data_IF_124187362357
#
_entry.id   IF_124187362357
#
_cell.length_a   1.000
_cell.length_b   1.000
_cell.length_c   1.000
_cell.angle_alpha   90.00
_cell.angle_beta   90.00
_cell.angle_gamma   90.00
#
_symmetry.space_group_name_H-M   'P 1'
#
loop_
_entity.id
_entity.type
_entity.pdbx_description
1 polymer ?
#
# COMPACT_ATOMS: atom_id res chain seq x y z
N UNK A 1 -25.57 -8.94 27.59
CA UNK A 1 -24.62 -8.15 26.22
C UNK A 1 -25.00 -7.79 25.13
N UNK A 2 -24.63 -6.59 24.93
CA UNK A 2 -24.79 -5.94 23.50
C UNK A 2 -24.34 -6.61 22.30
N UNK A 3 -25.00 -6.75 21.27
CA UNK A 3 -24.94 -7.80 20.33
C UNK A 3 -23.81 -7.01 19.81
N UNK A 4 -22.91 -7.90 18.76
CA UNK A 4 -21.78 -6.67 18.27
C UNK A 4 -22.56 -6.65 16.70
N UNK A 5 -23.24 -6.85 16.67
CA UNK A 5 -24.54 -6.65 15.19
C UNK A 5 -24.39 -4.51 15.56
N UNK A 6 -25.24 -4.72 16.85
CA UNK A 6 -25.75 -3.08 16.87
C UNK A 6 -24.65 -1.87 16.63
N UNK A 7 -23.31 -2.33 16.89
CA UNK A 7 -22.46 -1.52 16.80
C UNK A 7 -21.80 -1.17 15.10
N UNK A 8 -21.77 -2.39 14.76
CA UNK A 8 -21.81 -1.97 13.32
C UNK A 8 -22.45 -1.12 12.56
N UNK A 9 -23.92 -1.07 12.34
CA UNK A 9 -25.01 -0.46 11.83
C UNK A 9 -24.48 0.91 12.46
N UNK A 10 -24.23 1.43 13.92
CA UNK A 10 -23.85 2.54 14.15
C UNK A 10 -22.84 3.19 14.20
N UNK A 11 -21.95 2.59 13.32
CA UNK A 11 -20.53 3.25 12.59
C UNK A 11 -20.88 3.66 11.65
N UNK A 12 -21.55 3.08 10.74
CA UNK A 12 -21.97 3.22 9.08
C UNK A 12 -22.10 4.71 8.80
N UNK A 13 -22.95 5.30 9.85
CA UNK A 13 -23.26 6.33 9.38
C UNK A 13 -22.07 7.58 9.83
N UNK A 14 -20.72 7.34 10.15
CA UNK A 14 -19.57 8.40 10.25
C UNK A 14 -18.84 7.84 9.07
N UNK A 15 -19.09 6.94 8.05
CA UNK A 15 -18.50 6.96 7.15
C UNK A 15 -18.62 7.76 5.75
N UNK A 16 -17.64 8.53 5.69
CA UNK A 16 -17.98 9.16 4.09
C UNK A 16 -18.96 8.51 2.61
N UNK A 17 -19.47 9.00 1.94
CA UNK A 17 -20.37 8.30 1.29
C UNK A 17 -19.72 7.12 0.26
N UNK A 18 -18.05 8.24 -0.12
CA UNK A 18 -17.51 7.70 -1.30
C UNK A 18 -17.00 6.76 -0.56
N UNK A 19 -16.68 6.39 0.45
CA UNK A 19 -15.58 4.88 1.69
C UNK A 19 -16.97 4.08 1.31
N UNK A 20 -18.48 4.24 1.27
CA UNK A 20 -19.33 3.29 2.12
C UNK A 20 -19.44 2.32 1.11
N UNK A 21 -19.81 1.09 1.38
CA UNK A 21 -19.36 0.10 0.71
C UNK A 21 -18.52 -0.73 -0.23
N UNK A 22 -17.11 -0.32 0.32
CA UNK A 22 -15.80 -0.64 0.25
C UNK A 22 -15.53 -2.33 -0.03
N UNK A 23 -15.64 -3.13 -0.60
CA UNK A 23 -15.13 -4.45 -0.07
C UNK A 23 -14.26 -4.90 0.40
N UNK A 24 -14.25 -6.11 1.33
CA UNK A 24 -13.08 -6.72 2.28
C UNK A 24 -11.95 -6.97 1.17
N UNK A 25 -10.67 -6.78 1.08
CA UNK A 25 -9.42 -7.25 0.42
C UNK A 25 -9.33 -8.25 0.23
N UNK A 26 -9.90 -9.41 -0.67
CA UNK A 26 -10.14 -11.27 -0.54
C UNK A 26 -8.86 -11.44 -0.12
N UNK A 27 -7.70 -11.22 -0.81
CA UNK A 27 -6.43 -11.17 -0.41
C UNK A 27 -6.00 -11.78 0.90
N UNK A 28 -6.63 -10.99 1.97
CA UNK A 28 -6.14 -10.57 3.31
C UNK A 28 -7.25 -12.01 3.96
N UNK A 29 -8.21 -11.59 3.72
CA UNK A 29 -9.22 -12.73 4.44
C UNK A 29 -8.77 -14.08 3.96
N UNK A 30 -8.70 -14.45 2.76
CA UNK A 30 -7.73 -15.62 2.64
C UNK A 30 -6.44 -15.88 3.06
N UNK A 31 -5.68 -14.65 3.40
CA UNK A 31 -4.87 -15.45 4.11
C UNK A 31 -4.85 -15.47 5.87
N UNK A 32 -5.71 -14.54 6.23
CA UNK A 32 -6.58 -15.20 7.72
C UNK A 32 -6.66 -16.40 7.82
N UNK A 33 -7.51 -16.88 7.00
CA UNK A 33 -8.24 -18.30 6.80
C UNK A 33 -6.52 -19.33 6.56
N UNK A 34 -5.96 -19.03 5.81
CA UNK A 34 -4.54 -19.95 5.75
C UNK A 34 -3.69 -20.08 7.31
N UNK A 35 -3.70 -18.63 7.71
CA UNK A 35 -3.05 -18.53 9.04
C UNK A 35 -4.12 -19.46 10.15
N UNK A 36 -5.45 -19.35 9.97
CA UNK A 36 -6.31 -20.25 10.98
C UNK A 36 -6.08 -21.97 10.63
N UNK A 37 -6.35 -22.54 9.28
CA UNK A 37 -5.81 -23.83 9.18
C UNK A 37 -4.55 -24.23 9.89
N UNK A 38 -3.64 -23.00 9.49
CA UNK A 38 -2.22 -24.04 10.33
C UNK A 38 -2.29 -23.62 12.02
N UNK A 39 -3.07 -22.82 12.49
CA UNK A 39 -3.18 -23.04 13.57
C UNK A 39 -3.82 -24.34 14.25
N UNK A 40 -4.58 -24.72 13.67
CA UNK A 40 -5.29 -26.08 13.32
C UNK A 40 -4.71 -27.07 13.47
N UNK A 41 -3.13 -27.31 13.04
CA UNK A 41 -2.73 -28.28 12.56
C UNK A 41 -2.68 -28.99 10.82
N UNK A 42 -3.17 -28.08 10.59
CA UNK A 42 -3.18 -28.46 9.01
C UNK A 42 -1.91 -28.08 8.48
N UNK A 43 -0.93 -29.08 7.79
CA UNK A 43 -0.20 -28.63 6.62
C UNK A 43 -0.65 -28.11 5.04
N UNK A 44 -0.41 -26.68 5.24
CA UNK A 44 -0.66 -25.48 4.15
C UNK A 44 0.19 -25.16 3.83
N UNK A 45 0.44 -25.24 2.12
CA UNK A 45 1.45 -24.56 1.60
C UNK A 45 0.68 -23.27 0.92
N UNK A 46 0.95 -22.52 1.31
CA UNK A 46 0.45 -20.69 0.89
C UNK A 46 1.22 -20.14 -0.12
N UNK A 47 0.61 -19.98 -1.32
CA UNK A 47 1.04 -19.61 -2.49
C UNK A 47 0.59 -18.31 -3.08
N UNK A 48 -0.39 -17.98 -2.06
CA UNK A 48 -1.15 -16.98 -2.65
C UNK A 48 -0.96 -15.03 -1.96
N UNK A 49 -0.23 -15.26 -1.46
CA UNK A 49 0.13 -13.93 -0.69
C UNK A 49 1.52 -13.70 -1.60
N UNK A 50 1.80 -12.49 -1.19
CA UNK A 50 2.72 -11.86 -2.34
C UNK A 50 3.56 -11.04 -1.08
N UNK A 51 4.26 -11.19 -0.04
CA UNK A 51 5.23 -10.70 0.88
C UNK A 51 6.39 -11.63 0.84
N UNK A 52 7.50 -11.00 0.62
CA UNK A 52 8.94 -11.53 0.56
C UNK A 52 9.27 -12.37 1.70
N UNK A 53 9.33 -13.58 1.58
CA UNK A 53 10.06 -14.84 2.36
C UNK A 53 11.38 -14.69 3.01
N UNK A 54 11.82 -13.40 2.10
CA UNK A 54 13.48 -13.26 2.83
C UNK A 54 13.35 -12.39 4.02
N UNK A 55 14.00 -12.53 4.88
CA UNK A 55 14.33 -11.53 6.01
C UNK A 55 14.98 -9.99 5.40
N UNK A 56 14.20 -8.86 6.33
CA UNK A 56 15.15 -7.92 6.35
C UNK A 56 16.47 -7.40 5.75
N UNK A 57 17.33 -7.04 5.25
CA UNK A 57 18.92 -7.28 5.22
C UNK A 57 19.36 -6.14 6.30
N UNK A 58 20.64 -7.22 7.51
CA UNK A 58 20.71 -6.46 8.04
C UNK A 58 21.34 -4.90 8.40
N UNK A 59 21.97 -4.59 7.02
CA UNK A 59 22.33 -3.35 6.67
C UNK A 59 21.40 -2.44 6.97
N UNK A 60 19.86 -2.59 6.54
CA UNK A 60 18.99 -1.88 6.77
C UNK A 60 17.95 -1.74 8.67
N UNK A 61 18.47 -3.53 8.75
CA UNK A 61 18.21 -3.07 10.79
C UNK A 61 19.09 -2.32 11.54
N UNK A 62 20.19 -2.31 11.28
CA UNK A 62 21.39 -1.86 11.71
C UNK A 62 20.72 0.09 11.78
N UNK A 63 20.82 0.53 9.73
CA UNK A 63 20.24 1.62 9.96
C UNK A 63 19.34 2.06 10.86
N UNK A 64 18.15 1.31 11.23
CA UNK A 64 16.82 2.02 11.55
C UNK A 64 17.24 2.01 12.82
N UNK A 65 17.69 1.30 13.75
CA UNK A 65 18.35 0.76 15.30
C UNK A 65 18.91 2.34 15.27
N UNK A 66 20.03 2.70 15.01
CA UNK A 66 20.97 4.14 14.91
C UNK A 66 20.23 5.10 15.22
N UNK A 67 18.92 5.06 14.32
CA UNK A 67 18.06 6.62 13.64
C UNK A 67 16.97 6.32 14.73
N UNK A 68 16.76 5.44 15.36
CA UNK A 68 15.68 5.13 16.48
C UNK A 68 15.44 6.72 17.19
N UNK A 69 16.24 7.27 17.76
CA UNK A 69 16.05 8.15 18.45
C UNK A 69 15.79 9.74 18.02
N UNK A 70 15.42 9.47 16.64
CA UNK A 70 15.31 10.66 15.75
C UNK A 70 13.95 10.74 15.41
N UNK A 71 12.77 12.09 15.80
CA UNK A 71 11.47 11.87 16.34
C UNK A 71 11.05 13.53 15.10
N UNK A 72 12.04 14.35 14.77
CA UNK A 72 12.06 15.45 13.95
C UNK A 72 11.07 14.87 12.92
N UNK A 73 10.08 15.68 12.28
CA UNK A 73 9.41 15.66 11.10
C UNK A 73 10.28 16.01 9.73
N UNK A 74 10.53 15.06 8.98
CA UNK A 74 11.38 15.02 7.72
C UNK A 74 10.77 15.91 6.33
N UNK A 75 11.20 16.34 5.73
CA UNK A 75 10.88 17.29 4.51
C UNK A 75 9.83 16.90 4.13
N UNK A 76 8.36 17.15 3.20
CA UNK A 76 7.67 16.71 2.67
C UNK A 76 7.85 15.65 1.89
N UNK A 77 8.81 16.35 0.83
CA UNK A 77 9.36 14.95 -0.18
C UNK A 77 10.11 13.89 0.48
N UNK A 78 10.36 13.88 1.77
CA UNK A 78 11.14 12.90 2.55
C UNK A 78 12.62 13.39 2.29
N UNK A 79 13.48 13.03 3.07
CA UNK A 79 15.12 13.08 2.92
C UNK A 79 15.62 13.40 1.97
N UNK A 80 16.44 14.12 1.90
CA UNK A 80 17.48 14.66 0.49
C UNK A 80 18.39 13.32 0.57
N UNK A 81 19.02 12.66 1.36
CA UNK A 81 19.49 12.10 1.30
C UNK A 81 19.36 10.51 0.46
N UNK A 82 18.22 10.34 0.64
CA UNK A 82 17.63 9.26 0.59
C UNK A 82 17.01 9.56 -1.26
N UNK A 83 16.23 10.64 -1.21
CA UNK A 83 16.28 10.92 -2.41
C UNK A 83 17.17 10.95 -3.60
N UNK A 84 18.65 11.41 -3.37
CA UNK A 84 19.78 11.30 -4.22
C UNK A 84 20.27 9.83 -4.03
N UNK A 85 20.06 9.29 -3.25
CA UNK A 85 20.22 7.79 -3.13
C UNK A 85 19.36 6.89 -4.48
N UNK A 86 18.30 7.09 -4.21
CA UNK A 86 17.05 7.04 -5.37
C UNK A 86 17.84 6.98 -6.62
N UNK A 87 17.99 8.06 -6.65
CA UNK A 87 18.33 9.08 -8.44
C UNK A 87 19.69 8.72 -8.43
N UNK A 88 20.42 8.51 -7.97
CA UNK A 88 22.29 7.25 -7.75
C UNK A 88 21.68 5.99 -8.73
N UNK A 89 20.63 4.99 -7.93
CA UNK A 89 20.22 3.77 -8.34
C UNK A 89 19.98 3.45 -9.61
N UNK A 90 18.84 4.22 -9.62
CA UNK A 90 18.17 4.40 -11.08
C UNK A 90 19.48 4.57 -12.67
N UNK A 91 20.05 5.89 -12.20
CA UNK A 91 21.06 5.86 -12.90
C UNK A 91 22.14 4.86 -13.60
N UNK A 92 22.53 4.20 -12.27
CA UNK A 92 23.66 3.23 -12.54
C UNK A 92 23.06 2.41 -12.70
N UNK A 93 21.78 1.57 -12.65
CA UNK A 93 20.84 0.44 -12.71
C UNK A 93 20.05 0.16 -14.51
N UNK A 94 19.38 1.90 -14.68
CA UNK A 94 18.86 1.79 -15.87
C UNK A 94 19.41 2.63 -16.29
N UNK A 95 20.54 3.61 -16.20
CA UNK A 95 21.14 4.87 -17.11
C UNK A 95 19.84 5.84 -16.69
N UNK A 96 19.13 6.12 -16.29
CA UNK A 96 17.91 7.09 -16.06
C UNK A 96 18.44 8.10 -15.01
N UNK A 97 18.82 9.50 -15.44
CA UNK A 97 19.00 10.14 -14.56
C UNK A 97 17.96 11.15 -14.01
N UNK A 98 16.93 10.83 -12.35
CA UNK A 98 16.52 11.71 -11.97
C UNK A 98 16.66 12.67 -11.21
N UNK A 99 16.38 13.56 -11.45
CA UNK A 99 16.54 15.23 -10.22
C UNK A 99 16.59 15.04 -8.86
N UNK A 100 16.87 14.69 -8.06
CA UNK A 100 16.60 14.49 -7.07
C UNK A 100 15.13 15.12 -6.06
N UNK A 101 15.30 16.47 -7.00
CA UNK A 101 14.17 17.68 -6.74
C UNK A 101 12.35 17.12 -7.17
N UNK A 102 12.83 16.52 -8.60
CA UNK A 102 11.75 15.52 -9.17
C UNK A 102 10.98 14.28 -8.02
N UNK A 103 11.89 13.74 -6.80
CA UNK A 103 11.53 12.34 -6.17
C UNK A 103 10.83 12.74 -4.83
N UNK A 104 9.65 12.30 -4.70
CA UNK A 104 8.98 11.83 -4.03
C UNK A 104 8.81 10.89 -3.00
N UNK A 105 9.55 10.82 -1.44
CA UNK A 105 9.16 9.51 -0.67
C UNK A 105 7.99 9.35 0.00
N UNK A 106 7.32 8.46 0.03
CA UNK A 106 6.05 8.64 1.28
C UNK A 106 6.42 6.89 1.77
N UNK A 107 5.17 6.63 2.79
CA UNK A 107 5.17 5.59 3.31
C UNK A 107 4.24 4.52 2.46
N UNK A 108 4.88 3.63 1.87
CA UNK A 108 5.22 2.61 0.36
C UNK A 108 3.92 3.10 -0.55
N UNK A 109 4.11 2.33 -1.12
CA UNK A 109 3.46 2.37 -2.69
C UNK A 109 1.78 2.68 -2.57
N UNK A 110 1.23 2.03 -1.69
CA UNK A 110 -0.14 1.59 -1.70
C UNK A 110 -0.52 3.61 -1.29
N UNK A 111 0.13 4.15 -0.54
CA UNK A 111 -0.28 5.28 -0.37
C UNK A 111 -0.09 6.37 -1.11
N UNK A 112 0.82 6.44 -1.85
CA UNK A 112 1.70 7.31 -2.81
C UNK A 112 0.43 6.76 -4.14
N UNK A 113 0.08 5.71 -4.11
CA UNK A 113 -0.88 5.48 -5.37
C UNK A 113 -2.30 6.35 -5.23
N UNK A 114 -2.56 5.84 -4.13
CA UNK A 114 -3.82 6.96 -3.47
C UNK A 114 -4.00 8.38 -3.63
N UNK A 115 -2.95 8.53 -3.35
CA UNK A 115 -2.62 10.24 -3.30
C UNK A 115 -2.26 10.79 -5.18
N UNK A 116 -1.38 9.72 -5.84
CA UNK A 116 -1.76 10.16 -7.11
C UNK A 116 -2.99 10.25 -7.96
N UNK A 117 -3.95 9.38 -7.37
CA UNK A 117 -5.35 9.07 -8.07
C UNK A 117 -5.98 9.80 -7.63
N UNK A 118 -6.13 10.44 -6.34
CA UNK A 118 -6.72 11.81 -5.91
C UNK A 118 -6.74 13.28 -6.30
N UNK A 119 -5.23 13.20 -6.71
CA UNK A 119 -4.85 14.61 -7.23
C UNK A 119 -4.62 14.72 -8.95
N UNK A 120 -5.35 13.51 -9.34
CA UNK A 120 -4.49 13.54 -10.76
C UNK A 120 -6.18 13.44 -10.93
N UNK A 121 -6.16 14.72 -12.02
CA UNK A 121 -7.60 15.53 -13.11
C UNK A 121 -7.97 14.86 -14.53
N UNK A 122 -7.66 13.68 -14.57
CA UNK A 122 -7.75 12.77 -15.69
C UNK A 122 -8.38 11.47 -15.92
N UNK A 123 -8.46 10.63 -16.81
CA UNK A 123 -8.92 9.64 -17.17
C UNK A 123 -7.76 8.58 -16.29
N UNK A 124 -8.21 7.28 -15.95
CA UNK A 124 -7.18 6.24 -15.71
C UNK A 124 -7.75 5.30 -16.66
N UNK A 125 -7.14 4.46 -17.45
CA UNK A 125 -7.25 3.27 -17.99
C UNK A 125 -5.98 2.39 -16.90
N UNK A 126 -6.62 1.28 -16.37
CA UNK A 126 -6.64 0.40 -15.74
C UNK A 126 -6.97 -0.54 -16.68
N UNK A 127 -5.44 -1.45 -17.43
CA UNK A 127 -5.64 -2.80 -17.87
C UNK A 127 -5.80 -4.19 -16.87
N UNK A 128 -7.21 -4.77 -17.09
CA UNK A 128 -7.08 -6.48 -16.44
C UNK A 128 -6.16 -7.17 -16.67
N UNK A 129 -6.14 -8.07 -16.06
CA UNK A 129 -5.77 -7.63 -14.25
C UNK A 129 -5.23 -7.21 -14.18
N UNK A 130 -5.91 -6.05 -12.88
CA UNK A 130 -4.47 -4.87 -12.66
C UNK A 130 -4.89 -5.22 -11.13
N UNK A 131 -3.80 -4.85 -10.67
CA UNK A 131 -3.57 -4.95 -8.16
C UNK A 131 -4.81 -4.68 -7.91
N UNK A 132 -5.23 -5.49 -6.94
CA UNK A 132 -6.34 -5.21 -6.35
C UNK A 132 -6.84 -3.62 -5.61
N UNK A 133 -5.90 -3.36 -5.11
CA UNK A 133 -6.35 -2.25 -4.64
C UNK A 133 -6.18 -0.86 -5.42
N UNK A 134 -5.86 -0.88 -6.81
CA UNK A 134 -6.38 0.06 -7.98
C UNK A 134 -7.96 0.01 -8.40
N UNK A 135 -8.36 -0.94 -7.93
CA UNK A 135 -9.78 -0.87 -8.42
C UNK A 135 -10.42 0.00 -6.80
N UNK A 136 -10.04 -0.55 -5.60
CA UNK A 136 -10.37 -0.05 -4.58
C UNK A 136 -10.39 1.94 -4.08
N UNK A 137 -9.38 2.40 -5.37
CA UNK A 137 -8.39 3.50 -5.16
C UNK A 137 -9.72 4.19 -6.47
N UNK A 138 -9.53 3.83 -7.55
CA UNK A 138 -10.65 4.67 -8.63
C UNK A 138 -12.09 4.01 -8.59
N UNK A 139 -12.96 4.84 -8.29
CA UNK A 139 -14.42 4.67 -8.34
C UNK A 139 -15.09 5.63 -9.73
N UNK A 140 -14.80 5.34 -11.02
CA UNK A 140 -15.71 5.60 -12.21
C UNK A 140 -16.00 4.02 -12.37
N UNK A 141 -17.40 3.96 -12.73
CA UNK A 141 -18.37 2.84 -13.14
C UNK A 141 -18.98 3.03 -14.38
N UNK A 142 -18.45 4.05 -14.80
CA UNK A 142 -19.10 4.72 -16.52
C UNK A 142 -18.24 4.65 -17.49
N UNK A 143 -17.38 3.45 -17.53
CA UNK A 143 -16.70 3.09 -18.96
C UNK A 143 -17.08 1.92 -19.33
N UNK A 144 -18.39 2.20 -19.93
CA UNK A 144 -18.95 1.11 -20.69
C UNK A 144 -18.84 1.47 -22.22
N UNK A 145 -18.17 1.21 -22.98
CA UNK A 145 -18.17 1.11 -24.38
C UNK A 145 -19.24 1.73 -25.12
N UNK A 146 -19.55 2.76 -25.73
CA UNK A 146 -19.92 2.97 -26.90
C UNK A 146 -19.49 2.14 -28.14
#
# INVERSE_FOLDING_TARGET
MPNQDSREEEGAQFVLPQFAGQALAHNLKFHEEVLQMRREGREVFHFAFGESPFPVPLAVQTALKEFVGNNEYPPVAGLESLRRGISWLHEKQEGLYLDPKDIVVGPGLKQLIFLIVHCFSGDIVLISPAWPCMRGVHVDRNFRGQ
#
